data_IF_766131958574
#
_entry.id   IF_766131958574
#
_cell.length_a   1.000
_cell.length_b   1.000
_cell.length_c   1.000
_cell.angle_alpha   90.00
_cell.angle_beta   90.00
_cell.angle_gamma   90.00
#
_symmetry.space_group_name_H-M   'P 1'
#
loop_
_entity.id
_entity.type
_entity.pdbx_description
1 polymer ?
#
# COMPACT_ATOMS: atom_id res chain seq x y z
N UNK A 1 11.43 12.58 -14.51
CA UNK A 1 9.85 12.95 -15.05
C UNK A 1 9.07 13.40 -14.08
N UNK A 2 8.08 14.81 -14.77
CA UNK A 2 8.07 15.65 -13.85
C UNK A 2 6.92 15.19 -12.90
N UNK A 3 6.66 15.43 -11.57
CA UNK A 3 5.80 15.57 -10.70
C UNK A 3 4.20 15.71 -11.41
N UNK A 4 3.97 16.49 -11.83
CA UNK A 4 2.74 16.36 -12.70
C UNK A 4 2.37 15.54 -13.03
N UNK A 5 3.03 14.66 -14.55
CA UNK A 5 3.00 13.18 -15.16
C UNK A 5 2.59 12.24 -14.52
N UNK A 6 3.23 11.95 -13.28
CA UNK A 6 2.92 10.82 -12.63
C UNK A 6 1.98 10.93 -11.37
N UNK A 7 1.80 12.52 -11.40
CA UNK A 7 0.01 12.31 -10.41
C UNK A 7 -0.73 11.92 -11.63
N UNK A 8 -0.76 12.53 -12.44
CA UNK A 8 -1.71 12.04 -13.83
C UNK A 8 -1.96 10.96 -14.59
N UNK A 9 -1.14 9.58 -14.34
CA UNK A 9 -0.62 8.58 -14.03
C UNK A 9 -1.73 7.61 -13.16
N UNK A 10 -1.29 7.86 -12.15
CA UNK A 10 -2.21 7.92 -10.92
C UNK A 10 -3.53 7.98 -11.03
N UNK A 11 -3.92 9.25 -11.20
CA UNK A 11 -4.91 9.77 -10.99
C UNK A 11 -5.64 8.66 -12.17
N UNK A 12 -4.86 8.83 -13.50
CA UNK A 12 -5.67 8.17 -14.63
C UNK A 12 -6.50 6.49 -14.01
N UNK A 13 -5.37 5.90 -13.38
CA UNK A 13 -5.27 4.66 -13.10
C UNK A 13 -6.72 4.65 -11.83
N UNK A 14 -6.81 5.64 -10.93
CA UNK A 14 -8.04 5.61 -10.04
C UNK A 14 -9.13 5.88 -10.86
N UNK A 15 -9.44 6.88 -12.10
CA UNK A 15 -10.82 6.60 -12.76
C UNK A 15 -10.90 5.31 -14.02
N UNK A 16 -9.61 4.73 -14.09
CA UNK A 16 -10.13 3.68 -15.07
C UNK A 16 -10.58 2.27 -14.69
N UNK A 17 -10.20 2.62 -13.58
CA UNK A 17 -10.42 0.89 -11.96
C UNK A 17 -11.42 1.76 -10.94
N UNK A 18 -12.40 2.99 -11.03
CA UNK A 18 -13.08 2.91 -10.22
C UNK A 18 -12.58 2.99 -8.68
N UNK A 19 -11.24 3.33 -8.47
CA UNK A 19 -10.64 2.94 -7.39
C UNK A 19 -11.27 3.56 -6.01
N UNK A 20 -11.65 4.98 -6.44
CA UNK A 20 -12.32 6.04 -4.95
C UNK A 20 -13.64 5.86 -5.53
N UNK A 21 -14.23 6.27 -4.48
CA UNK A 21 -15.93 6.66 -5.00
C UNK A 21 -15.98 7.61 -3.31
N UNK A 22 -17.37 8.33 -2.81
CA UNK A 22 -17.40 9.53 -2.78
C UNK A 22 -17.14 9.10 -1.05
N UNK A 23 -16.81 9.78 -0.40
CA UNK A 23 -16.77 9.22 1.26
C UNK A 23 -15.96 7.98 1.81
N UNK A 24 -14.97 7.83 0.99
CA UNK A 24 -14.40 6.30 1.19
C UNK A 24 -13.44 6.87 2.28
N UNK A 25 -12.62 5.95 3.13
CA UNK A 25 -11.75 6.28 3.92
C UNK A 25 -10.57 5.01 3.06
N UNK A 26 -9.75 5.87 3.12
CA UNK A 26 -8.26 5.00 2.73
C UNK A 26 -7.16 5.01 3.59
N UNK A 27 -6.36 3.70 3.72
CA UNK A 27 -5.38 3.84 4.43
C UNK A 27 -4.61 3.66 3.01
N UNK A 28 -3.46 4.45 3.74
CA UNK A 28 -2.21 3.64 2.70
C UNK A 28 -1.10 3.18 3.20
N UNK A 29 -0.62 1.60 3.09
CA UNK A 29 0.15 1.44 3.85
C UNK A 29 1.70 0.90 3.62
N UNK A 30 2.03 1.60 4.61
CA UNK A 30 3.43 2.40 4.41
C UNK A 30 4.55 1.41 5.08
N UNK A 31 5.33 0.83 4.38
CA UNK A 31 6.64 -0.12 4.71
C UNK A 31 7.70 1.13 5.00
N UNK A 32 7.81 1.96 4.76
CA UNK A 32 9.39 2.61 5.06
C UNK A 32 9.97 2.87 3.73
N UNK A 33 9.04 2.09 2.69
CA UNK A 33 10.18 2.05 1.44
C UNK A 33 9.70 3.35 0.23
N UNK A 34 10.59 3.77 0.00
CA UNK A 34 10.43 4.98 -1.17
C UNK A 34 9.20 4.72 -1.80
N UNK A 35 8.49 3.98 -2.39
CA UNK A 35 7.22 3.45 -3.16
C UNK A 35 6.08 3.56 -2.33
N UNK A 36 6.49 3.18 -1.31
CA UNK A 36 4.55 3.54 -0.26
C UNK A 36 4.80 5.09 0.16
N UNK A 37 5.93 6.11 0.96
CA UNK A 37 5.79 7.11 1.06
C UNK A 37 5.58 7.75 0.05
N UNK A 38 6.05 7.97 -1.35
CA UNK A 38 5.37 8.13 -2.99
C UNK A 38 4.38 8.45 -2.98
N UNK A 39 3.79 7.30 -2.50
CA UNK A 39 1.63 6.95 -3.08
C UNK A 39 1.22 7.93 -2.23
N UNK A 40 1.75 7.33 -0.88
CA UNK A 40 1.38 8.53 0.54
C UNK A 40 0.98 10.15 0.24
N UNK A 41 2.31 10.54 -0.69
CA UNK A 41 2.50 12.05 -0.75
C UNK A 41 1.70 12.19 -1.92
N UNK A 42 1.55 11.52 -3.17
CA UNK A 42 0.58 11.73 -3.94
C UNK A 42 -0.87 11.52 -3.98
N UNK A 43 -1.14 10.30 -3.14
CA UNK A 43 -2.58 10.35 -2.51
C UNK A 43 -3.04 12.21 -1.66
N UNK A 44 -1.67 12.02 -0.79
CA UNK A 44 -2.26 13.56 -0.15
C UNK A 44 -2.39 14.75 -0.92
N UNK A 45 -1.66 14.66 -2.41
CA UNK A 45 -1.64 15.84 -2.97
C UNK A 45 -3.09 15.66 -4.19
N UNK A 46 -3.50 14.71 -4.40
CA UNK A 46 -4.51 13.99 -4.92
C UNK A 46 -6.03 14.80 -4.22
N UNK A 47 -5.50 14.49 -2.89
CA UNK A 47 -7.39 15.20 -2.40
C UNK A 47 -7.71 16.28 -2.35
N UNK A 48 -6.67 17.39 -2.54
CA UNK A 48 -6.78 18.71 -2.43
C UNK A 48 -8.01 18.83 -3.64
N UNK A 49 -7.37 18.19 -4.53
CA UNK A 49 -8.47 18.34 -6.25
C UNK A 49 -9.04 17.54 -6.78
N UNK A 50 -9.10 16.60 -6.29
CA UNK A 50 -10.04 14.99 -6.85
C UNK A 50 -11.92 15.47 -6.24
N UNK A 51 -12.48 15.02 -7.50
CA UNK A 51 -13.36 15.69 -7.68
C UNK A 51 -14.64 14.65 -6.28
N UNK A 52 -13.95 13.71 -6.00
CA UNK A 52 -14.79 12.87 -5.08
C UNK A 52 -13.90 13.17 -3.99
N UNK A 53 -14.84 13.37 -2.12
CA UNK A 53 -13.74 13.68 -1.76
C UNK A 53 -13.60 11.93 -0.49
N UNK A 54 -12.32 12.00 -0.30
CA UNK A 54 -12.38 11.11 0.89
C UNK A 54 -10.93 11.19 1.54
N UNK A 55 -11.86 10.36 2.55
CA UNK A 55 -10.08 11.37 4.08
C UNK A 55 -8.84 9.31 3.89
N UNK A 56 -8.12 10.23 4.08
CA UNK A 56 -6.39 9.73 3.75
C UNK A 56 -6.31 9.42 5.07
N UNK A 57 -5.68 7.88 5.60
CA UNK A 57 -4.67 7.37 6.77
C UNK A 57 -3.48 7.08 6.02
N UNK A 58 -2.34 7.04 6.77
CA UNK A 58 -1.43 5.64 6.75
C UNK A 58 -1.31 4.84 7.76
N UNK A 59 -1.26 3.72 6.68
CA UNK A 59 -0.98 2.42 7.97
C UNK A 59 0.09 1.50 8.27
N UNK A 60 0.89 1.10 9.10
CA UNK A 60 2.31 0.55 8.98
C UNK A 60 2.17 -0.81 10.17
N UNK A 61 2.84 -2.08 10.01
CA UNK A 61 2.75 -3.14 10.53
C UNK A 61 3.99 -3.31 10.98
N UNK A 62 3.97 -2.97 12.47
CA UNK A 62 5.67 -3.48 12.87
C UNK A 62 5.16 -4.94 13.19
N UNK A 63 6.21 -5.96 12.84
CA UNK A 63 6.25 -7.58 12.76
C UNK A 63 7.37 -7.75 14.45
N UNK A 64 8.10 -6.87 14.97
CA UNK A 64 7.96 -7.17 15.97
C UNK A 64 9.97 -7.52 16.20
N UNK A 65 10.32 -7.13 14.49
CA UNK A 65 11.60 -7.72 14.90
C UNK A 65 12.54 -6.76 15.68
N UNK A 66 13.69 -6.75 16.32
CA UNK A 66 14.69 -5.94 16.66
C UNK A 66 14.96 -4.70 16.21
N UNK A 67 14.96 -3.86 16.32
CA UNK A 67 15.57 -2.58 15.62
C UNK A 67 14.87 -2.09 14.44
N UNK A 68 13.46 -2.28 14.56
CA UNK A 68 12.59 -1.87 13.21
C UNK A 68 11.87 -0.26 14.11
N UNK A 69 12.30 0.43 13.44
CA UNK A 69 11.86 2.47 13.70
C UNK A 69 11.14 2.69 12.33
N UNK A 70 10.45 3.13 13.02
CA UNK A 70 9.24 3.83 12.11
C UNK A 70 8.86 5.05 12.51
N UNK A 71 9.56 5.69 13.35
CA UNK A 71 10.24 7.25 13.61
C UNK A 71 9.90 8.52 12.19
N UNK A 72 10.84 7.71 10.98
CA UNK A 72 10.60 7.82 10.01
C UNK A 72 9.61 8.90 9.52
N UNK A 73 8.52 7.62 9.05
CA UNK A 73 7.28 7.43 8.65
C UNK A 73 6.53 7.99 9.42
N UNK A 74 6.40 8.14 10.43
CA UNK A 74 5.61 8.72 11.34
C UNK A 74 5.58 10.67 11.25
N UNK A 75 7.03 10.67 11.28
CA UNK A 75 7.67 12.53 11.27
C UNK A 75 6.96 13.24 9.49
N UNK A 76 7.20 11.86 8.72
CA UNK A 76 6.92 12.36 7.31
C UNK A 76 5.31 12.21 7.13
N UNK A 77 4.44 11.59 7.48
CA UNK A 77 2.99 11.82 7.74
C UNK A 77 2.47 12.74 8.39
N UNK A 78 3.36 13.50 9.54
CA UNK A 78 2.84 14.77 10.35
C UNK A 78 3.34 15.75 9.72
N UNK A 79 4.42 15.74 8.82
CA UNK A 79 4.79 17.15 8.12
C UNK A 79 3.32 17.31 6.81
N UNK A 80 2.99 16.43 6.61
CA UNK A 80 1.77 16.47 5.16
C UNK A 80 0.53 16.44 5.93
N UNK A 81 0.50 16.27 7.12
CA UNK A 81 -0.77 16.15 7.39
C UNK A 81 -2.14 14.81 7.57
N UNK A 82 -1.38 13.69 7.79
CA UNK A 82 -1.77 12.60 7.43
C UNK A 82 -1.95 11.81 8.54
N UNK A 83 -3.12 11.34 9.13
CA UNK A 83 -3.14 10.54 10.65
C UNK A 83 -2.41 8.82 10.27
N UNK A 84 -1.84 8.79 11.05
CA UNK A 84 -0.81 7.86 11.18
C UNK A 84 -0.99 6.94 12.26
N UNK A 85 -1.36 5.61 11.80
CA UNK A 85 -1.54 4.23 12.36
C UNK A 85 -0.57 2.99 12.52
N UNK A 86 -0.15 2.93 13.63
CA UNK A 86 0.82 1.91 13.89
C UNK A 86 0.22 0.26 14.41
N UNK A 87 0.56 -0.66 13.81
CA UNK A 87 -0.02 -2.09 14.21
C UNK A 87 1.00 -2.37 14.79
N UNK A 88 1.58 -2.55 16.01
CA UNK A 88 2.21 -3.81 16.45
C UNK A 88 1.70 -4.64 17.03
N UNK A 89 2.87 -5.94 16.81
CA UNK A 89 2.60 -7.31 17.23
C UNK A 89 3.67 -7.83 16.98
N UNK A 90 3.53 -9.16 17.28
CA UNK A 90 4.48 -10.38 17.68
C UNK A 90 5.14 -11.47 16.65
N UNK A 91 4.48 -11.31 15.45
CA UNK A 91 4.38 -11.67 14.56
C UNK A 91 5.88 -12.52 13.94
N UNK A 92 6.99 -11.48 14.20
CA UNK A 92 8.50 -11.83 14.39
C UNK A 92 8.50 -13.48 15.06
N UNK A 93 8.73 -13.07 16.35
CA UNK A 93 7.99 -14.58 17.41
C UNK A 93 7.54 -15.62 17.04
N UNK A 94 6.07 -15.22 16.51
CA UNK A 94 5.41 -16.43 16.37
C UNK A 94 5.35 -17.33 14.68
N UNK A 95 6.21 -16.40 14.35
CA UNK A 95 6.97 -17.10 12.79
C UNK A 95 8.58 -18.15 12.93
N UNK A 96 9.26 -17.17 13.47
CA UNK A 96 10.49 -17.78 13.56
C UNK A 96 11.04 -18.70 14.49
N UNK A 97 10.12 -18.24 15.97
CA UNK A 97 11.13 -18.94 17.31
C UNK A 97 9.47 -19.72 17.19
N UNK A 98 8.50 -19.92 16.94
CA UNK A 98 7.59 -20.66 18.20
C UNK A 98 7.53 -21.79 16.58
N UNK A 99 7.25 -21.61 15.62
CA UNK A 99 7.05 -22.32 14.22
C UNK A 99 7.53 -22.41 13.48
N UNK A 100 7.95 -23.58 13.13
CA UNK A 100 8.79 -24.28 12.00
C UNK A 100 8.34 -24.71 10.86
N UNK A 101 7.43 -23.99 10.23
CA UNK A 101 6.78 -23.59 8.56
C UNK A 101 7.96 -23.58 7.84
N UNK A 102 7.92 -24.29 7.14
CA UNK A 102 9.02 -24.63 5.86
C UNK A 102 9.09 -23.55 4.92
N UNK A 103 8.04 -22.34 4.94
CA UNK A 103 7.64 -20.75 4.35
C UNK A 103 7.41 -19.95 5.37
N UNK A 104 8.19 -19.57 5.80
CA UNK A 104 7.98 -18.36 7.19
C UNK A 104 7.52 -17.16 6.47
N UNK A 105 8.18 -16.40 5.62
CA UNK A 105 7.88 -15.45 4.63
C UNK A 105 6.89 -15.51 4.06
N UNK A 106 6.26 -16.29 3.74
CA UNK A 106 4.51 -16.59 3.29
C UNK A 106 3.89 -16.23 4.46
N UNK A 107 3.81 -17.07 5.60
CA UNK A 107 3.11 -16.67 6.85
C UNK A 107 2.60 -15.40 7.45
N UNK A 108 4.46 -14.53 7.28
CA UNK A 108 4.59 -13.32 7.81
C UNK A 108 4.05 -12.48 6.98
N UNK A 109 4.11 -12.78 6.01
CA UNK A 109 3.12 -11.28 4.88
C UNK A 109 1.52 -11.80 5.37
N UNK A 110 1.31 -13.11 5.40
CA UNK A 110 -0.57 -13.68 5.86
C UNK A 110 -0.60 -12.92 6.99
N UNK A 111 0.05 -13.04 8.36
CA UNK A 111 -0.22 -12.41 9.57
C UNK A 111 -0.07 -11.08 9.06
N UNK A 112 1.03 -10.53 8.67
CA UNK A 112 0.83 -8.80 8.51
C UNK A 112 -0.21 -8.20 8.37
N UNK A 113 -0.80 -8.83 6.86
CA UNK A 113 -1.83 -8.29 6.50
C UNK A 113 -3.09 -8.38 7.64
N UNK A 114 -2.82 -9.82 7.69
CA UNK A 114 -4.45 -9.76 8.63
C UNK A 114 -4.44 -8.88 9.63
N UNK A 115 -3.60 -8.84 10.03
CA UNK A 115 -3.61 -7.75 11.45
C UNK A 115 -3.90 -6.10 11.06
N UNK A 116 -3.34 -5.67 9.88
CA UNK A 116 -3.68 -4.63 9.34
C UNK A 116 -5.25 -4.35 9.24
N UNK A 117 -5.63 -5.35 8.14
CA UNK A 117 -7.45 -5.67 8.15
C UNK A 117 -8.13 -5.50 9.04
N UNK A 118 -7.67 -6.02 9.91
CA UNK A 118 -8.39 -6.14 11.18
C UNK A 118 -8.36 -4.43 12.17
N UNK A 119 -7.33 -3.96 11.93
CA UNK A 119 -7.21 -2.52 12.51
C UNK A 119 -8.38 -1.39 11.54
N UNK A 120 -7.87 -1.70 10.24
CA UNK A 120 -8.57 -0.79 8.80
C UNK A 120 -10.16 -0.95 9.88
N UNK A 121 -11.00 -2.47 9.82
CA UNK A 121 -12.50 -3.07 10.35
C UNK A 121 -12.44 -1.70 11.60
N UNK A 122 -11.46 -1.91 12.51
CA UNK A 122 -11.74 -1.23 14.23
C UNK A 122 -11.89 0.11 13.73
N UNK A 123 -11.01 0.67 12.91
CA UNK A 123 -11.29 2.31 12.37
C UNK A 123 -12.23 2.77 11.69
N UNK A 124 -13.25 1.61 11.04
CA UNK A 124 -14.07 1.86 9.91
C UNK A 124 -13.68 2.44 8.62
N UNK A 125 -12.19 2.00 8.68
CA UNK A 125 -11.62 2.21 7.11
C UNK A 125 -11.86 0.97 6.01
N UNK A 126 -12.53 1.44 4.98
CA UNK A 126 -12.66 0.81 3.84
C UNK A 126 -12.33 0.24 2.56
N UNK A 127 -11.09 1.07 2.51
CA UNK A 127 -10.15 0.79 1.24
C UNK A 127 -8.57 1.14 1.69
N UNK A 128 -7.81 0.10 1.33
CA UNK A 128 -6.18 0.11 2.08
C UNK A 128 -5.61 0.28 0.14
N UNK A 129 -4.57 0.95 0.21
CA UNK A 129 -3.67 1.19 -1.44
C UNK A 129 -2.52 1.02 -0.61
N UNK A 130 -1.97 0.25 -1.82
CA UNK A 130 -0.51 -0.67 -2.23
C UNK A 130 -0.12 0.03 -3.26
N UNK A 131 1.83 0.49 -2.88
CA UNK A 131 2.54 1.51 -3.60
C UNK A 131 3.41 0.23 -4.96
N UNK A 132 2.70 -0.76 -5.33
CA UNK A 132 2.59 -1.86 -6.41
C UNK A 132 2.53 -0.94 -7.53
N UNK A 133 3.86 -0.52 -8.22
CA UNK A 133 3.79 0.02 -9.35
C UNK A 133 3.86 -0.97 -10.65
N UNK A 134 4.11 -0.17 -12.41
CA UNK A 134 3.94 -0.74 -13.14
C UNK A 134 4.91 -1.96 -13.30
N UNK A 135 6.12 -1.78 -13.13
CA UNK A 135 7.34 -2.80 -13.28
C UNK A 135 6.99 -4.22 -12.51
N UNK A 136 6.21 -3.78 -11.12
CA UNK A 136 5.24 -5.29 -10.37
C UNK A 136 4.56 -5.75 -10.84
N UNK A 137 4.14 -4.90 -11.87
CA UNK A 137 2.58 -5.83 -12.53
C UNK A 137 3.59 -6.87 -13.50
N UNK A 138 4.36 -6.00 -14.45
CA UNK A 138 4.97 -7.01 -15.27
C UNK A 138 5.86 -8.11 -14.86
N UNK A 139 6.69 -7.96 -13.70
CA UNK A 139 7.08 -8.74 -13.16
C UNK A 139 6.27 -10.09 -13.00
N UNK A 140 5.48 -9.29 -11.93
CA UNK A 140 3.99 -9.94 -11.84
C UNK A 140 3.57 -11.63 -12.58
N UNK A 141 3.56 -10.87 -13.67
CA UNK A 141 2.94 -11.54 -15.17
C UNK A 141 3.98 -12.55 -15.83
N UNK A 142 5.57 -12.23 -15.79
CA UNK A 142 6.31 -12.77 -16.37
C UNK A 142 6.31 -14.15 -15.57
N UNK A 143 6.58 -14.07 -14.00
CA UNK A 143 7.08 -15.37 -13.30
C UNK A 143 5.54 -16.05 -13.07
N UNK A 144 4.55 -15.20 -13.18
CA UNK A 144 3.34 -16.64 -13.21
C UNK A 144 3.38 -17.22 -14.73
N UNK A 145 3.33 -16.48 -15.78
CA UNK A 145 3.85 -17.42 -17.36
C UNK A 145 4.94 -18.07 -17.01
N UNK A 146 6.38 -18.00 -16.41
CA UNK A 146 7.52 -18.87 -15.97
C UNK A 146 7.08 -20.20 -15.54
N UNK A 147 6.84 -20.14 -14.61
CA UNK A 147 6.48 -21.06 -13.08
C UNK A 147 5.60 -21.78 -13.22
N UNK A 148 4.25 -21.03 -13.56
CA UNK A 148 3.03 -21.26 -13.39
C UNK A 148 2.26 -21.91 -14.54
N UNK A 149 2.83 -21.61 -15.39
CA UNK A 149 2.22 -21.49 -16.89
C UNK A 149 1.01 -21.19 -17.21
N UNK A 150 0.97 -19.80 -16.66
CA UNK A 150 -0.48 -19.18 -16.79
C UNK A 150 0.05 -17.97 -16.85
N UNK A 151 -0.90 -16.83 -17.43
CA UNK A 151 -0.45 -15.60 -17.21
C UNK A 151 -1.60 -14.72 -16.21
N UNK A 152 -0.50 -14.10 -15.28
CA UNK A 152 -1.82 -13.55 -14.40
C UNK A 152 -0.38 -12.83 -13.36
N UNK A 153 -1.69 -11.51 -13.05
CA UNK A 153 -0.66 -10.47 -12.63
C UNK A 153 -2.23 -10.23 -11.43
N UNK A 154 -1.67 -9.51 -10.26
CA UNK A 154 -2.80 -9.20 -8.89
C UNK A 154 -3.53 -8.11 -9.44
N UNK A 155 -4.94 -8.09 -9.87
CA UNK A 155 -5.69 -7.15 -10.16
C UNK A 155 -5.71 -5.71 -9.47
N UNK A 156 -6.04 -4.44 -10.07
CA UNK A 156 -5.82 -3.20 -9.68
C UNK A 156 -6.40 -3.07 -8.80
N UNK A 157 -7.97 -3.50 -8.45
CA UNK A 157 -8.80 -3.67 -7.35
C UNK A 157 -9.53 -5.00 -7.08
N UNK A 158 -9.20 -5.42 -5.58
CA UNK A 158 -9.36 -6.58 -5.24
C UNK A 158 -10.52 -6.25 -3.65
N UNK A 159 -11.55 -6.81 -3.80
CA UNK A 159 -12.80 -6.67 -2.68
C UNK A 159 -12.36 -8.27 -2.44
N UNK A 160 -12.00 -7.92 -0.61
CA UNK A 160 -11.54 -8.64 0.37
C UNK A 160 -13.09 -9.08 1.26
N UNK A 161 -13.58 -10.18 1.00
CA UNK A 161 -15.07 -10.45 2.07
C UNK A 161 -14.92 -10.52 3.37
N UNK A 162 -13.99 -11.33 3.50
CA UNK A 162 -13.67 -11.45 4.95
C UNK A 162 -13.36 -10.56 6.13
N UNK A 163 -12.43 -9.41 5.28
CA UNK A 163 -11.95 -8.58 6.37
C UNK A 163 -12.96 -7.05 5.89
N UNK A 164 -14.12 -7.07 4.53
CA UNK A 164 -14.55 -6.27 4.61
C UNK A 164 -14.33 -5.20 3.89
N UNK A 165 -13.00 -5.21 3.31
CA UNK A 165 -11.63 -3.98 3.33
C UNK A 165 -11.63 -4.28 1.49
N UNK A 166 -11.33 -3.30 0.78
CA UNK A 166 -11.12 -3.22 -1.00
C UNK A 166 -8.70 -3.04 -0.42
N UNK A 167 -8.76 -3.75 -1.63
CA UNK A 167 -7.82 -3.44 -1.83
C UNK A 167 -7.33 -2.78 -3.57
N UNK A 168 -6.50 -1.37 -3.11
CA UNK A 168 -6.30 -0.45 -4.38
C UNK A 168 -5.27 -0.76 -4.43
N UNK A 169 -4.54 -0.50 -6.15
CA UNK A 169 -3.23 -0.44 -6.47
C UNK A 169 -2.88 1.40 -7.54
N UNK A 170 -3.39 1.97 -6.91
CA UNK A 170 -3.20 3.27 -7.90
C UNK A 170 -1.79 3.73 -8.49
N UNK A 171 -0.78 3.04 -8.34
CA UNK A 171 0.54 3.30 -8.74
C UNK A 171 0.69 2.45 -10.30
N UNK A 172 -0.38 1.81 -10.77
CA UNK A 172 0.05 0.42 -11.52
C UNK A 172 0.40 1.16 -13.01
N UNK A 173 0.17 2.27 -13.09
CA UNK A 173 0.77 2.81 -14.62
C UNK A 173 1.82 3.84 -14.72
N UNK A 174 2.81 3.32 -13.31
CA UNK A 174 3.71 4.49 -12.86
C UNK A 174 4.69 3.92 -13.22
N UNK A 175 5.69 4.01 -13.85
CA UNK A 175 7.15 3.06 -13.99
C UNK A 175 7.74 3.33 -12.62
N UNK A 176 8.72 1.98 -12.17
CA UNK A 176 9.36 2.37 -10.84
C UNK A 176 10.69 3.27 -11.31
N UNK A 177 10.85 3.60 -12.05
CA UNK A 177 12.22 4.60 -12.13
C UNK A 177 11.86 6.03 -11.92
N UNK A 178 10.17 6.62 -11.83
CA UNK A 178 9.41 7.59 -11.42
C UNK A 178 9.32 8.08 -10.34
N UNK A 179 9.05 6.42 -9.67
CA UNK A 179 9.06 6.99 -8.11
C UNK A 179 9.43 8.15 -7.41
N UNK A 180 10.67 7.82 -7.78
CA UNK A 180 11.80 8.87 -6.49
C UNK A 180 11.45 10.28 -7.17
N UNK A 181 10.88 10.61 -8.00
CA UNK A 181 10.42 11.80 -8.18
C UNK A 181 9.48 12.94 -7.67
N UNK A 182 8.24 11.45 -7.20
CA UNK A 182 7.42 12.17 -6.22
C UNK A 182 7.78 12.73 -5.08
N UNK A 183 9.13 12.07 -3.94
CA UNK A 183 9.37 12.44 -3.07
C UNK A 183 10.65 13.99 -2.86
N UNK A 184 11.17 13.72 -3.95
CA UNK A 184 12.32 14.46 -4.07
C UNK A 184 12.12 16.49 -4.73
N UNK A 185 10.86 16.53 -5.18
CA UNK A 185 10.09 17.77 -5.52
C UNK A 185 9.15 18.78 -4.50
N UNK A 186 9.26 18.33 -3.27
CA UNK A 186 8.83 19.17 -2.55
C UNK A 186 9.82 20.55 -1.63
#
# INVERSE_FOLDING_TARGET
MQQQKLLSLIRQAIEDYNMIEEGDKIAVGVSGGKDSLALLHAMKILNRFYPKNFELYAITCNVGFEGMDFTGVRKFCESINVPYEQVDTEIAKIVFEDNKDERPCSLCAKLRKGAMYKRLGELGINKIAYAHNKDDFIETALMSLIYEGRFYAFPPVTYLPEAGVTVIRPMMYVPEKGVACLLYTS
#
